data_IF_922628370297
#
_entry.id   IF_922628370297
#
_cell.length_a   1.000
_cell.length_b   1.000
_cell.length_c   1.000
_cell.angle_alpha   90.00
_cell.angle_beta   90.00
_cell.angle_gamma   90.00
#
_symmetry.space_group_name_H-M   'P 1'
#
loop_
_entity.id
_entity.type
_entity.pdbx_description
1 polymer ?
#
# COMPACT_ATOMS: atom_id res chain seq x y z
N UNK A 1 -12.97 -12.79 -23.16
CA UNK A 1 -11.46 -12.91 -23.19
C UNK A 1 -10.81 -13.26 -22.11
N UNK A 2 -9.47 -13.83 -22.25
CA UNK A 2 -8.56 -14.27 -21.12
C UNK A 2 -7.04 -13.78 -21.56
N UNK A 3 -6.22 -13.22 -21.00
CA UNK A 3 -4.55 -12.52 -20.82
C UNK A 3 -3.97 -12.57 -20.05
N UNK A 4 -2.85 -12.89 -20.25
CA UNK A 4 -1.85 -13.11 -19.06
C UNK A 4 -1.07 -11.69 -18.84
N UNK A 5 -0.85 -10.94 -17.86
CA UNK A 5 0.62 -9.93 -17.73
C UNK A 5 0.93 -10.25 -16.30
N UNK A 6 2.42 -9.65 -16.66
CA UNK A 6 3.56 -9.65 -15.08
C UNK A 6 3.78 -8.24 -14.57
N UNK A 7 3.38 -8.11 -13.62
CA UNK A 7 4.17 -6.78 -13.04
C UNK A 7 4.80 -6.93 -12.08
N UNK A 8 5.81 -5.87 -12.45
CA UNK A 8 7.11 -5.82 -11.27
C UNK A 8 6.44 -5.35 -10.08
N UNK A 9 7.14 -5.13 -9.27
CA UNK A 9 6.92 -4.79 -7.89
C UNK A 9 6.51 -3.25 -7.98
N UNK A 10 7.50 -2.51 -8.91
CA UNK A 10 7.41 -1.13 -9.21
C UNK A 10 6.07 -0.94 -9.57
N UNK A 11 5.85 -1.80 -11.05
CA UNK A 11 4.76 -1.30 -11.74
C UNK A 11 2.99 -1.55 -10.92
N UNK A 12 3.20 -2.86 -10.17
CA UNK A 12 2.22 -3.46 -9.05
C UNK A 12 1.71 -1.84 -7.70
N UNK A 13 3.06 -1.09 -7.42
CA UNK A 13 3.01 -0.14 -6.67
C UNK A 13 2.31 0.75 -7.51
N UNK A 14 2.42 0.93 -8.50
CA UNK A 14 1.96 2.02 -9.23
C UNK A 14 0.40 1.75 -9.35
N UNK A 15 0.48 0.92 -9.98
CA UNK A 15 -1.10 0.34 -10.54
C UNK A 15 -2.10 0.74 -9.04
N UNK A 16 -1.77 0.22 -7.87
CA UNK A 16 -2.63 -0.12 -6.63
C UNK A 16 -2.80 1.39 -6.24
N UNK A 17 -1.47 2.32 -6.34
CA UNK A 17 -1.35 4.06 -6.10
C UNK A 17 -2.76 4.68 -6.92
N UNK A 18 -2.63 4.34 -8.61
CA UNK A 18 -4.05 4.50 -9.49
C UNK A 18 -5.23 3.68 -8.97
N UNK A 19 -4.93 2.76 -8.72
CA UNK A 19 -6.54 2.17 -8.06
C UNK A 19 -6.63 2.69 -6.92
N UNK A 20 -6.38 3.10 -5.79
CA UNK A 20 -6.03 3.78 -4.45
C UNK A 20 -6.88 5.17 -4.69
N UNK A 21 -6.04 6.19 -5.91
CA UNK A 21 -6.93 7.94 -6.56
C UNK A 21 -7.95 7.37 -7.03
N UNK A 22 -8.79 6.47 -7.68
CA UNK A 22 -9.80 6.29 -8.55
C UNK A 22 -10.82 5.62 -7.42
N UNK A 23 -10.35 5.33 -6.07
CA UNK A 23 -11.85 4.96 -5.15
C UNK A 23 -12.70 6.29 -4.75
N UNK A 24 -13.76 6.25 -5.13
CA UNK A 24 -15.18 7.62 -4.90
C UNK A 24 -15.04 7.77 -3.67
N UNK A 25 -15.16 6.86 -2.64
CA UNK A 25 -14.83 7.66 -1.03
C UNK A 25 -13.68 8.31 -0.69
N UNK A 26 -12.33 7.74 -1.42
CA UNK A 26 -10.81 8.95 -1.43
C UNK A 26 -10.94 10.33 -2.52
N UNK A 27 -11.49 9.85 -3.33
CA UNK A 27 -11.97 11.21 -3.84
C UNK A 27 -12.97 12.26 -3.46
N UNK A 28 -13.53 11.91 -2.77
CA UNK A 28 -14.84 12.25 -1.53
C UNK A 28 -14.20 13.16 -0.55
N UNK A 29 -13.43 12.22 0.23
CA UNK A 29 -12.35 12.67 1.21
C UNK A 29 -11.38 13.65 1.16
N UNK A 30 -10.67 13.67 -0.55
CA UNK A 30 -9.96 14.75 -0.73
C UNK A 30 -10.66 16.20 -1.07
N UNK A 31 -11.91 16.39 -1.78
CA UNK A 31 -12.45 17.06 -2.02
C UNK A 31 -13.19 17.91 -0.57
N UNK A 32 -13.66 17.24 -0.03
CA UNK A 32 -14.45 17.59 1.78
C UNK A 32 -14.24 17.28 2.85
N UNK A 33 -12.93 16.45 2.83
CA UNK A 33 -12.82 15.99 3.95
C UNK A 33 -11.33 15.90 4.34
N UNK A 34 -10.37 14.85 5.00
CA UNK A 34 -9.17 14.62 5.51
C UNK A 34 -8.93 13.28 5.07
N UNK A 35 -7.92 13.43 4.00
CA UNK A 35 -6.61 11.92 4.32
C UNK A 35 -5.26 12.12 4.73
N UNK A 36 -5.02 10.92 5.34
CA UNK A 36 -3.69 10.77 5.84
C UNK A 36 -3.00 9.98 4.75
N UNK A 37 -1.84 10.00 4.26
CA UNK A 37 -0.86 8.98 3.78
C UNK A 37 0.03 9.08 4.48
N UNK A 38 0.46 8.04 5.20
CA UNK A 38 1.27 7.29 6.29
C UNK A 38 2.62 6.61 5.36
N UNK A 39 3.70 7.35 5.49
CA UNK A 39 4.99 6.84 5.44
C UNK A 39 4.75 5.31 5.15
N UNK A 40 5.55 5.07 3.56
CA UNK A 40 5.79 3.62 3.51
C UNK A 40 6.06 3.33 1.83
N UNK A 41 6.66 2.34 1.26
CA UNK A 41 7.32 2.40 -0.02
C UNK A 41 5.81 2.40 -0.94
N UNK A 42 4.71 1.47 -0.88
CA UNK A 42 3.31 1.83 -1.40
C UNK A 42 2.94 2.68 -1.57
N UNK A 43 2.82 3.50 -0.04
CA UNK A 43 1.79 4.74 -0.07
C UNK A 43 2.68 6.00 -0.40
N UNK A 44 4.19 5.80 -0.86
CA UNK A 44 4.74 6.87 -1.91
C UNK A 44 4.21 7.03 -3.25
N UNK A 45 4.04 6.07 -3.58
CA UNK A 45 3.29 5.99 -5.07
C UNK A 45 1.72 6.83 -5.04
N UNK A 46 1.10 6.13 -4.14
CA UNK A 46 -0.24 6.69 -3.39
C UNK A 46 -0.66 8.64 -3.47
N UNK A 47 1.12 8.47 -2.67
CA UNK A 47 0.90 10.30 -2.16
C UNK A 47 1.28 10.81 -3.74
N UNK A 48 2.00 10.46 -4.26
CA UNK A 48 2.25 11.11 -6.01
C UNK A 48 1.06 10.96 -7.04
N UNK A 49 0.02 9.95 -6.88
CA UNK A 49 -1.27 9.63 -7.47
C UNK A 49 -2.08 10.84 -6.71
N UNK A 50 -2.36 11.09 -5.54
CA UNK A 50 -3.30 12.09 -4.76
C UNK A 50 -2.45 13.75 -4.51
N UNK A 51 -1.47 13.67 -4.90
CA UNK A 51 -0.83 15.21 -4.87
C UNK A 51 -0.91 15.61 -6.29
N UNK A 52 -0.55 14.54 -6.87
CA UNK A 52 -0.56 15.32 -8.78
C UNK A 52 1.25 15.98 -8.64
N UNK A 53 2.40 15.12 -7.80
CA UNK A 53 3.67 15.81 -7.87
C UNK A 53 4.24 14.82 -7.68
N UNK A 54 5.55 14.93 -8.36
CA UNK A 54 6.66 13.75 -8.43
C UNK A 54 7.44 13.89 -7.76
N UNK A 55 7.95 13.43 -6.47
CA UNK A 55 8.91 13.74 -5.10
C UNK A 55 10.26 12.39 -5.42
N UNK A 56 11.28 12.48 -4.75
CA UNK A 56 11.83 11.18 -4.36
C UNK A 56 11.32 10.45 -3.16
N UNK A 57 10.83 9.28 -3.81
CA UNK A 57 9.84 8.55 -2.83
C UNK A 57 10.44 7.80 -1.80
N UNK A 58 11.80 7.86 -2.01
CA UNK A 58 12.95 6.86 -0.76
C UNK A 58 12.96 7.57 0.20
N UNK A 59 12.69 9.00 0.41
CA UNK A 59 12.40 9.85 1.73
C UNK A 59 10.84 9.60 2.07
N UNK A 60 10.27 8.97 1.06
CA UNK A 60 8.58 8.92 2.00
C UNK A 60 8.28 7.23 2.88
N UNK A 61 9.54 6.64 3.62
CA UNK A 61 9.41 5.61 3.67
C UNK A 61 9.42 5.57 5.48
N UNK A 62 9.00 4.23 6.03
CA UNK A 62 9.31 3.62 6.97
C UNK A 62 9.25 2.54 7.62
N UNK A 63 10.10 1.75 8.12
CA UNK A 63 10.27 0.86 8.59
C UNK A 63 10.78 -0.08 7.24
N UNK A 64 11.41 -0.08 6.72
CA UNK A 64 11.65 -1.55 5.63
C UNK A 64 12.97 -2.68 5.33
N UNK A 65 12.19 -3.75 5.04
CA UNK A 65 12.72 -4.94 4.87
C UNK A 65 13.86 -4.35 3.75
N UNK A 66 15.84 -4.65 4.31
CA UNK A 66 16.04 -4.46 3.39
C UNK A 66 17.22 -5.51 3.52
N UNK A 67 18.37 -6.04 2.47
CA UNK A 67 18.82 -7.25 2.35
C UNK A 67 19.60 -7.34 3.53
N UNK A 68 20.32 -7.98 4.71
CA UNK A 68 21.34 -8.71 5.55
C UNK A 68 22.26 -8.03 5.39
N UNK A 69 22.79 -8.16 4.25
CA UNK A 69 24.49 -7.63 3.64
C UNK A 69 23.49 -7.38 1.90
N UNK A 70 23.51 -5.42 2.28
CA UNK A 70 22.65 -4.75 1.40
C UNK A 70 24.16 -4.54 0.32
N UNK A 71 23.68 -4.20 -0.76
CA UNK A 71 24.55 -3.63 -2.08
C UNK A 71 24.88 -2.03 -1.06
N UNK A 72 25.95 -1.22 -1.92
CA UNK A 72 26.02 -0.15 -1.60
C UNK A 72 24.45 0.38 -2.07
N UNK A 73 23.98 1.02 -0.53
CA UNK A 73 22.78 2.05 -0.65
C UNK A 73 23.31 3.32 -1.49
N UNK A 74 22.36 4.33 -2.26
CA UNK A 74 22.63 5.10 -2.70
C UNK A 74 21.95 5.83 -1.61
N UNK A 75 21.75 6.58 -0.40
CA UNK A 75 21.28 7.07 0.06
C UNK A 75 20.43 8.31 -0.29
N UNK A 76 19.12 8.14 -0.43
CA UNK A 76 18.56 9.72 -0.92
C UNK A 76 19.00 10.85 -0.37
N UNK A 77 19.06 12.34 -1.17
CA UNK A 77 19.72 13.76 -0.93
C UNK A 77 18.55 13.73 -0.03
N UNK A 78 19.11 14.40 1.09
CA UNK A 78 18.00 15.20 1.88
C UNK A 78 16.90 14.88 2.77
N UNK A 79 16.76 14.99 3.78
CA UNK A 79 15.65 14.72 5.12
C UNK A 79 14.73 13.84 4.49
N UNK A 80 14.26 13.30 5.52
CA UNK A 80 13.27 12.12 5.13
C UNK A 80 11.97 13.05 5.43
N UNK A 81 10.88 12.79 4.76
CA UNK A 81 10.19 13.74 4.64
C UNK A 81 8.77 13.55 6.05
N UNK A 82 8.22 14.25 6.11
CA UNK A 82 6.86 14.17 7.09
C UNK A 82 6.00 13.36 6.41
N UNK A 83 5.34 12.68 7.43
CA UNK A 83 3.32 12.08 6.86
C UNK A 83 3.12 13.66 6.08
N UNK A 84 2.13 12.82 4.97
CA UNK A 84 0.84 13.84 4.32
C UNK A 84 -0.26 14.05 4.72
N UNK A 85 -0.74 14.85 5.02
CA UNK A 85 -2.14 15.26 5.53
C UNK A 85 -2.60 16.26 4.49
N UNK A 86 -4.02 15.69 4.03
CA UNK A 86 -4.64 16.59 3.01
C UNK A 86 -6.24 16.84 3.74
N UNK A 87 -6.19 18.14 3.73
CA UNK A 87 -7.77 18.94 3.96
C UNK A 87 -8.29 19.65 2.75
N UNK A 88 -9.80 19.35 2.57
CA UNK A 88 -10.00 19.40 0.87
C UNK A 88 -8.40 19.37 0.05
N UNK A 89 -8.31 18.74 -0.12
CA UNK A 89 -6.71 18.92 -1.41
C UNK A 89 -5.72 19.63 -0.72
N UNK A 90 -5.77 20.11 -0.26
CA UNK A 90 -4.24 21.01 0.51
C UNK A 90 -3.60 20.43 1.71
N UNK A 91 -2.29 20.69 1.49
CA UNK A 91 -1.57 20.34 2.51
C UNK A 91 -1.82 20.42 3.60
N UNK A 92 -1.88 20.07 4.94
CA UNK A 92 -1.56 20.73 6.52
C UNK A 92 -0.77 20.28 6.95
N UNK A 93 0.41 21.20 7.28
CA UNK A 93 2.06 20.70 7.67
C UNK A 93 1.74 20.34 9.19
N UNK A 94 0.91 21.16 9.89
CA UNK A 94 0.90 20.98 10.80
C UNK A 94 0.38 19.75 11.75
N UNK A 95 -0.31 18.79 11.15
CA UNK A 95 -0.71 17.66 11.17
C UNK A 95 0.33 16.17 10.92
N UNK A 96 0.34 15.61 11.43
CA UNK A 96 1.07 13.85 10.83
C UNK A 96 -0.23 13.29 11.16
N UNK A 97 0.53 11.77 11.03
CA UNK A 97 -0.63 10.48 11.16
C UNK A 97 -1.14 10.09 12.76
N UNK A 98 -0.24 10.55 13.37
CA UNK A 98 -0.57 10.69 14.55
C UNK A 98 -1.63 11.96 15.69
N UNK A 99 -2.11 13.23 15.05
CA UNK A 99 -2.12 14.09 15.46
C UNK A 99 -3.21 13.80 14.77
N UNK A 100 -3.74 13.42 13.09
CA UNK A 100 -4.99 13.96 12.45
C UNK A 100 -5.85 13.24 12.69
N UNK A 101 -5.98 11.80 13.02
CA UNK A 101 -7.21 11.26 13.86
C UNK A 101 -7.75 11.73 14.87
N UNK A 102 -7.38 12.64 15.94
CA UNK A 102 -7.91 13.53 16.70
C UNK A 102 -8.95 14.52 16.05
N UNK A 103 -8.93 14.67 14.46
CA UNK A 103 -9.42 15.76 14.04
C UNK A 103 -10.67 15.08 13.02
N UNK A 104 -9.92 13.94 12.58
CA UNK A 104 -10.70 13.13 11.46
C UNK A 104 -12.41 12.58 12.29
N UNK A 105 -12.80 12.09 11.26
CA UNK A 105 -14.64 11.27 11.24
C UNK A 105 -14.33 9.83 10.25
N UNK A 106 -15.99 9.54 9.94
CA UNK A 106 -16.01 8.45 9.15
C UNK A 106 -16.43 8.90 7.66
N UNK A 107 -16.39 10.13 7.54
CA UNK A 107 -16.18 10.10 6.25
C UNK A 107 -14.31 10.71 5.67
N UNK A 108 -13.70 10.61 6.69
CA UNK A 108 -12.30 10.67 6.42
C UNK A 108 -11.78 9.28 5.92
N UNK A 109 -10.29 9.60 5.18
CA UNK A 109 -10.18 8.19 4.94
C UNK A 109 -8.01 8.31 5.58
N UNK A 110 -8.14 7.10 6.24
CA UNK A 110 -6.85 7.33 6.52
C UNK A 110 -6.02 5.54 5.62
N UNK A 111 -4.42 6.11 4.78
CA UNK A 111 -4.22 5.52 4.67
C UNK A 111 -2.73 4.72 4.94
N UNK A 112 -2.38 3.58 4.87
CA UNK A 112 -1.27 3.08 5.68
C UNK A 112 -1.01 1.47 4.51
N UNK A 113 0.49 1.16 4.48
CA UNK A 113 0.67 -0.32 3.82
C UNK A 113 0.47 -1.25 4.63
N UNK A 114 1.13 -2.71 4.30
CA UNK A 114 1.13 -3.57 5.00
C UNK A 114 2.38 -4.18 4.79
N UNK A 115 2.81 -4.99 5.44
CA UNK A 115 4.00 -6.01 5.60
C UNK A 115 3.87 -7.56 4.93
N UNK A 116 2.54 -7.97 5.71
CA UNK A 116 1.90 -9.24 5.27
C UNK A 116 0.63 -8.96 4.79
N UNK A 117 0.31 -10.04 4.00
CA UNK A 117 -1.11 -10.22 3.20
C UNK A 117 -2.03 -11.71 3.08
N UNK A 118 -3.20 -11.54 3.67
CA UNK A 118 -3.69 -12.81 3.67
C UNK A 118 -5.23 -12.88 3.39
N UNK A 119 -5.21 -13.04 1.69
CA UNK A 119 -5.68 -12.09 0.69
C UNK A 119 -7.00 -12.58 0.96
N UNK A 120 -7.33 -14.31 1.47
CA UNK A 120 -8.45 -15.12 1.49
C UNK A 120 -9.17 -14.63 2.69
N UNK A 121 -8.59 -13.82 3.96
CA UNK A 121 -9.27 -13.99 4.89
C UNK A 121 -9.52 -12.19 4.61
N UNK A 122 -9.25 -11.44 4.00
CA UNK A 122 -9.06 -9.93 3.45
C UNK A 122 -8.52 -9.46 5.13
N UNK A 123 -7.04 -9.62 5.58
CA UNK A 123 -6.31 -9.14 6.59
C UNK A 123 -5.05 -9.03 6.13
N UNK A 124 -4.38 -7.99 6.61
CA UNK A 124 -2.77 -7.43 6.49
C UNK A 124 -2.25 -7.51 7.75
N UNK A 125 -0.82 -7.44 7.63
CA UNK A 125 -0.29 -7.44 9.25
C UNK A 125 1.24 -6.34 8.63
N UNK A 126 1.28 -5.56 10.11
CA UNK A 126 2.20 -4.92 9.93
C UNK A 126 3.42 -5.07 10.63
N UNK A 127 4.54 -5.34 10.63
CA UNK A 127 5.55 -5.73 11.67
C UNK A 127 5.56 -4.27 12.01
N UNK A 128 5.83 -4.52 13.18
CA UNK A 128 6.17 -3.10 14.89
C UNK A 128 7.50 -3.47 15.00
N UNK A 129 8.70 -2.45 14.84
CA UNK A 129 9.60 -1.79 15.53
C UNK A 129 9.16 -1.47 16.24
N UNK A 130 8.60 -0.94 17.30
CA UNK A 130 8.62 0.69 18.20
C UNK A 130 7.96 0.12 19.34
N UNK A 131 8.12 -0.35 20.58
CA UNK A 131 7.83 -0.59 22.03
C UNK A 131 6.84 0.29 21.80
N UNK A 132 6.30 1.24 21.13
CA UNK A 132 4.45 1.59 21.36
C UNK A 132 3.76 1.06 19.79
N UNK A 133 4.41 0.58 19.33
CA UNK A 133 3.33 0.04 18.07
C UNK A 133 3.63 0.49 16.97
N UNK A 134 4.26 2.07 17.32
CA UNK A 134 4.43 2.77 15.74
C UNK A 134 3.21 3.76 15.24
N UNK A 135 2.87 3.34 13.73
CA UNK A 135 1.60 3.73 12.89
C UNK A 135 0.73 3.64 13.62
N UNK A 136 0.70 2.31 13.91
CA UNK A 136 -0.61 1.57 13.89
C UNK A 136 -0.88 1.23 15.81
N UNK A 137 0.17 1.56 16.60
CA UNK A 137 -0.71 1.85 17.74
C UNK A 137 -0.98 3.40 18.31
N UNK A 138 -0.87 4.05 17.06
CA UNK A 138 -0.55 5.42 17.87
C UNK A 138 -2.52 5.80 17.03
N UNK A 139 -2.77 5.32 15.78
CA UNK A 139 -3.50 5.45 15.15
C UNK A 139 -4.88 4.56 15.20
N UNK A 140 -4.45 3.70 15.59
CA UNK A 140 -5.54 2.59 15.03
C UNK A 140 -6.84 2.40 15.94
N UNK A 141 -6.48 3.06 17.43
CA UNK A 141 -8.09 3.31 18.31
C UNK A 141 -9.16 4.09 17.59
N UNK A 142 -8.03 5.57 17.19
CA UNK A 142 -9.15 6.48 16.80
C UNK A 142 -9.41 5.99 15.36
N UNK A 143 -8.77 5.36 14.35
CA UNK A 143 -9.62 4.58 13.23
C UNK A 143 -10.92 3.56 13.39
N UNK A 144 -10.38 3.30 14.37
CA UNK A 144 -11.77 2.31 15.30
C UNK A 144 -13.31 2.70 15.17
N UNK A 145 -12.76 3.22 16.36
CA UNK A 145 -13.40 4.11 17.32
C UNK A 145 -14.72 4.97 16.66
N UNK A 146 -13.89 6.06 15.73
CA UNK A 146 -14.35 6.78 14.92
C UNK A 146 -15.02 6.35 13.80
N UNK A 147 -15.02 5.10 13.27
CA UNK A 147 -15.30 4.77 11.78
C UNK A 147 -14.45 5.36 11.05
N UNK A 148 -13.15 5.97 10.39
CA UNK A 148 -12.41 6.52 9.95
C UNK A 148 -12.31 5.26 8.99
N UNK A 149 -12.74 5.60 7.18
CA UNK A 149 -12.01 4.30 6.27
C UNK A 149 -10.47 4.51 6.31
N UNK A 150 -10.21 3.37 7.03
CA UNK A 150 -9.08 2.70 6.40
C UNK A 150 -8.54 1.77 5.60
N UNK A 151 -7.98 2.39 4.47
CA UNK A 151 -7.44 1.89 2.87
C UNK A 151 -6.01 1.24 3.64
N UNK A 152 -5.90 0.44 3.18
CA UNK A 152 -4.39 -0.86 2.56
C UNK A 152 -4.12 -1.24 1.75
N UNK A 153 -3.33 -0.15 0.75
CA UNK A 153 -2.27 -0.75 0.07
C UNK A 153 -1.60 -1.50 0.26
N UNK A 154 -1.66 -3.06 -0.47
CA UNK A 154 -0.20 -3.68 -0.31
C UNK A 154 -0.75 -4.47 -1.33
N UNK A 155 0.46 -5.29 -2.11
CA UNK A 155 0.89 -5.69 -3.22
C UNK A 155 0.85 -7.90 -3.03
N UNK A 156 0.44 -8.11 -3.63
CA UNK A 156 0.21 -9.47 -3.85
C UNK A 156 1.75 -10.80 -3.58
N UNK A 157 2.86 -9.60 -3.84
CA UNK A 157 3.88 -10.17 -3.45
C UNK A 157 4.20 -10.06 -1.96
N UNK A 158 3.27 -9.79 -0.90
CA UNK A 158 3.35 -10.19 0.32
C UNK A 158 2.59 -10.99 1.07
N UNK A 159 1.88 -11.96 -0.17
CA UNK A 159 0.64 -13.00 0.33
C UNK A 159 1.18 -13.69 0.88
N UNK A 160 1.46 -14.33 2.24
CA UNK A 160 1.35 -15.62 3.46
C UNK A 160 0.81 -16.94 3.07
N UNK A 161 0.96 -18.23 3.79
CA UNK A 161 0.30 -18.81 3.23
C UNK A 161 -0.70 -19.01 5.16
N UNK A 162 -0.37 -18.54 6.00
CA UNK A 162 -0.81 -19.26 7.09
C UNK A 162 -1.71 -17.31 7.72
N UNK A 163 -2.95 -17.39 8.52
CA UNK A 163 -3.58 -16.37 8.67
C UNK A 163 -2.76 -15.68 9.87
N UNK A 164 -2.81 -14.84 9.60
CA UNK A 164 -2.24 -13.45 9.99
C UNK A 164 -2.17 -13.25 11.45
N UNK A 165 -3.60 -13.77 12.31
CA UNK A 165 -3.65 -13.82 13.40
C UNK A 165 -2.58 -15.20 13.90
N UNK A 166 -2.81 -16.30 13.52
CA UNK A 166 -1.28 -17.33 13.87
C UNK A 166 -0.07 -16.72 13.65
N UNK A 167 0.37 -16.09 12.55
CA UNK A 167 1.49 -15.40 12.65
C UNK A 167 1.87 -14.48 13.54
N UNK A 168 0.91 -13.90 13.92
CA UNK A 168 0.70 -12.49 15.08
C UNK A 168 1.27 -13.39 16.20
N UNK A 169 -0.04 -14.31 16.73
CA UNK A 169 0.90 -15.24 17.76
C UNK A 169 1.97 -16.18 17.85
N UNK A 170 2.65 -16.47 16.81
CA UNK A 170 4.04 -16.89 16.76
C UNK A 170 5.24 -15.85 16.58
N UNK A 171 4.88 -15.05 16.13
CA UNK A 171 5.63 -13.25 16.29
C UNK A 171 5.41 -12.56 18.03
N UNK A 172 4.79 -13.09 18.64
CA UNK A 172 4.44 -12.39 19.89
C UNK A 172 4.98 -13.79 21.06
N UNK A 173 5.44 -15.30 20.60
CA UNK A 173 6.42 -16.15 21.62
C UNK A 173 7.45 -15.77 22.41
N UNK A 174 7.42 -16.09 23.46
CA UNK A 174 8.75 -15.15 24.25
C UNK A 174 10.21 -15.99 23.66
N UNK A 175 10.13 -16.50 23.03
CA UNK A 175 11.67 -16.86 21.83
C UNK A 175 11.78 -16.43 20.54
N UNK A 176 11.05 -16.00 20.37
CA UNK A 176 10.81 -15.15 19.10
C UNK A 176 11.73 -13.83 19.29
N UNK A 177 12.75 -13.49 18.44
CA UNK A 177 13.51 -12.17 18.53
C UNK A 177 13.52 -11.79 17.31
N UNK A 178 12.35 -10.63 17.04
CA UNK A 178 12.24 -9.76 15.71
C UNK A 178 10.78 -9.01 15.97
N UNK A 179 11.16 -8.33 15.03
CA UNK A 179 9.38 -7.47 15.17
C UNK A 179 7.92 -8.47 14.79
N UNK A 180 7.55 -7.85 16.32
CA UNK A 180 5.83 -8.40 16.40
C UNK A 180 5.29 -7.91 14.88
N UNK A 181 4.06 -8.92 14.23
CA UNK A 181 3.66 -8.94 13.37
C UNK A 181 1.36 -8.32 13.95
N UNK A 182 1.38 -7.01 13.64
CA UNK A 182 0.37 -6.85 14.31
C UNK A 182 -0.81 -6.57 13.15
N UNK A 183 -2.22 -7.25 13.41
CA UNK A 183 -3.09 -7.55 12.68
C UNK A 183 -3.68 -6.79 12.54
N UNK A 184 -4.21 -6.11 10.91
CA UNK A 184 -5.07 -4.97 10.96
C UNK A 184 -6.01 -5.33 9.85
N UNK A 185 -7.14 -5.43 9.96
CA UNK A 185 -8.38 -5.13 8.85
C UNK A 185 -8.74 -3.51 8.30
N UNK A 186 -9.70 -4.02 7.31
CA UNK A 186 -9.97 -2.28 6.65
C UNK A 186 -10.20 -2.64 4.86
N UNK A 187 -9.76 -1.94 4.03
CA UNK A 187 -10.12 -1.85 2.59
C UNK A 187 -9.00 -2.37 2.24
N UNK A 188 -8.55 -3.31 1.47
CA UNK A 188 -7.14 -3.88 1.19
C UNK A 188 -7.67 -3.35 -0.22
N UNK A 189 -6.16 -2.70 -0.92
CA UNK A 189 -5.95 -2.30 -2.50
C UNK A 189 -4.68 -3.47 -2.70
N UNK A 190 -5.29 -4.02 -3.69
CA UNK A 190 -4.27 -5.18 -4.04
C UNK A 190 -4.46 -4.75 -5.84
N UNK A 191 -3.37 -5.47 -6.82
CA UNK A 191 -3.62 -5.12 -8.12
C UNK A 191 -4.70 -5.49 -8.69
N UNK A 192 -5.21 -6.75 -8.19
CA UNK A 192 -6.70 -7.30 -7.90
C UNK A 192 -7.68 -6.52 -8.16
N UNK A 193 -8.00 -5.59 -6.72
CA UNK A 193 -8.54 -4.52 -6.82
C UNK A 193 -8.73 -3.12 -7.85
N UNK A 194 -7.64 -3.22 -7.71
CA UNK A 194 -6.93 -1.86 -8.58
C UNK A 194 -7.58 -1.87 -10.16
N UNK A 195 -7.31 -2.83 -10.55
CA UNK A 195 -7.38 -3.30 -11.99
C UNK A 195 -9.32 -3.17 -11.88
N UNK A 196 -10.18 -3.71 -11.03
CA UNK A 196 -11.59 -4.26 -11.06
C UNK A 196 -12.12 -2.70 -11.01
N UNK A 197 -11.12 -1.85 -10.36
CA UNK A 197 -11.51 -0.20 -10.06
C UNK A 197 -11.55 0.68 -11.59
N UNK A 198 -10.07 0.17 -11.82
CA UNK A 198 -9.96 1.42 -12.98
C UNK A 198 -10.10 0.78 -14.44
N UNK A 199 -10.57 -0.48 -14.83
CA UNK A 199 -11.00 -0.90 -15.65
C UNK A 199 -12.22 -2.04 -15.93
N UNK A 200 -12.93 -2.55 -15.05
CA UNK A 200 -13.50 -3.55 -14.79
C UNK A 200 -13.14 -4.69 -14.92
N UNK A 201 -12.28 -5.20 -15.07
CA UNK A 201 -11.84 -6.57 -15.57
C UNK A 201 -11.51 -7.18 -14.34
N UNK A 202 -11.92 -8.64 -14.64
CA UNK A 202 -11.55 -9.59 -13.51
C UNK A 202 -10.29 -9.78 -13.57
N UNK A 203 -9.14 -10.18 -12.50
CA UNK A 203 -8.18 -10.61 -12.36
C UNK A 203 -7.79 -11.80 -11.22
N UNK A 204 -6.77 -12.17 -11.40
CA UNK A 204 -6.41 -13.75 -10.56
C UNK A 204 -4.91 -14.12 -10.62
N UNK A 205 -4.18 -14.07 -9.35
CA UNK A 205 -3.11 -14.35 -9.15
C UNK A 205 -2.15 -15.45 -9.71
N UNK A 206 -1.90 -15.82 -10.37
CA UNK A 206 -1.87 -17.55 -11.21
C UNK A 206 -0.16 -18.09 -10.65
N UNK A 207 0.75 -16.87 -10.32
CA UNK A 207 1.93 -17.31 -10.24
C UNK A 207 2.79 -15.96 -10.07
N UNK A 208 3.90 -16.02 -8.82
CA UNK A 208 4.80 -14.57 -8.68
C UNK A 208 6.47 -15.15 -8.63
N UNK A 209 7.17 -14.59 -8.68
CA UNK A 209 8.93 -14.11 -8.72
C UNK A 209 9.09 -13.78 -9.86
N UNK A 210 10.46 -13.49 -10.21
CA UNK A 210 11.21 -13.77 -11.10
C UNK A 210 12.61 -13.44 -11.23
N UNK A 211 13.37 -13.29 -12.05
CA UNK A 211 14.94 -12.40 -11.97
C UNK A 211 14.91 -11.86 -12.57
N UNK A 212 16.21 -10.97 -13.00
CA UNK A 212 16.63 -9.76 -13.79
C UNK A 212 15.77 -8.14 -13.43
N UNK A 213 15.47 -8.54 -12.48
CA UNK A 213 14.27 -7.23 -11.59
C UNK A 213 12.84 -7.37 -12.04
N UNK A 214 12.66 -8.84 -12.01
CA UNK A 214 11.37 -9.02 -11.97
C UNK A 214 11.61 -10.17 -10.33
N UNK A 215 12.26 -10.04 -9.10
CA UNK A 215 11.75 -10.59 -8.24
C UNK A 215 10.66 -10.10 -7.41
N UNK A 216 9.66 -10.76 -6.63
CA UNK A 216 8.83 -10.53 -5.84
C UNK A 216 7.62 -9.50 -7.03
N UNK A 217 7.75 -9.84 -8.98
CA UNK A 217 7.07 -10.00 -9.34
C UNK A 217 5.64 -10.73 -9.30
N UNK A 218 4.36 -10.24 -9.83
CA UNK A 218 2.92 -11.00 -9.68
C UNK A 218 2.79 -11.18 -11.21
N UNK A 219 2.03 -12.65 -11.60
CA UNK A 219 1.89 -12.84 -12.83
C UNK A 219 0.19 -13.28 -12.66
N UNK A 220 -0.40 -12.73 -13.64
CA UNK A 220 -2.35 -12.53 -13.15
C UNK A 220 -2.65 -12.72 -14.82
N UNK A 221 -3.93 -13.38 -14.19
CA UNK A 221 -4.91 -13.94 -15.67
C UNK A 221 -5.88 -12.50 -15.49
N UNK A 222 -6.19 -11.70 -16.06
CA UNK A 222 -7.33 -11.01 -16.62
C UNK A 222 -8.05 -11.65 -17.32
N UNK A 223 -9.40 -11.70 -17.00
CA UNK A 223 -10.87 -12.32 -17.53
C UNK A 223 -12.10 -11.44 -17.43
N UNK A 224 -12.78 -10.93 -18.42
CA UNK A 224 -13.45 -10.36 -18.91
C UNK A 224 -14.19 -9.89 -20.05
N UNK A 225 -15.06 -9.22 -20.94
CA UNK A 225 -15.08 -9.25 -22.58
C UNK A 225 -13.86 -8.67 -23.28
N UNK A 226 -13.75 -8.35 -24.27
CA UNK A 226 -12.81 -7.91 -24.77
C UNK A 226 -12.32 -7.07 -24.71
N UNK A 227 -13.61 -5.96 -24.08
CA UNK A 227 -13.32 -4.38 -24.06
C UNK A 227 -12.81 -4.32 -23.07
N UNK A 228 -13.02 -5.26 -22.09
CA UNK A 228 -12.59 -5.01 -20.45
C UNK A 228 -11.23 -5.37 -20.59
N UNK A 229 -10.88 -6.22 -21.21
CA UNK A 229 -9.21 -7.42 -21.01
C UNK A 229 -8.16 -6.11 -22.07
N UNK A 230 -8.92 -5.53 -23.25
CA UNK A 230 -7.89 -4.42 -24.15
C UNK A 230 -8.43 -3.15 -23.54
N UNK A 231 -8.89 -2.63 -22.47
CA UNK A 231 -9.40 -1.43 -21.53
C UNK A 231 -7.72 -1.85 -20.77
N UNK A 232 -7.80 -2.89 -19.96
CA UNK A 232 -6.68 -3.41 -18.85
C UNK A 232 -5.03 -3.42 -19.50
N UNK A 233 -5.22 -4.08 -20.70
CA UNK A 233 -3.89 -3.56 -21.33
C UNK A 233 -3.78 -2.50 -21.62
N UNK A 234 -4.67 -1.70 -22.45
CA UNK A 234 -4.47 -0.12 -22.85
C UNK A 234 -3.49 0.82 -21.42
N UNK A 235 -4.35 0.61 -20.39
CA UNK A 235 -3.73 0.68 -18.86
C UNK A 235 -2.86 0.56 -18.72
N UNK A 236 -2.24 -0.70 -18.56
CA UNK A 236 -0.86 -1.62 -17.71
C UNK A 236 0.45 -0.77 -18.34
N UNK A 237 0.28 -0.42 -20.60
CA UNK A 237 1.33 0.07 -21.31
C UNK A 237 1.37 1.76 -20.22
N UNK A 238 0.76 2.12 -19.57
CA UNK A 238 0.60 3.47 -18.71
C UNK A 238 1.69 3.22 -17.71
N UNK A 239 2.04 2.25 -16.99
CA UNK A 239 2.74 1.84 -15.64
C UNK A 239 3.55 0.88 -16.01
N UNK A 240 3.88 0.42 -17.75
CA UNK A 240 5.24 -0.49 -17.93
C UNK A 240 6.19 0.56 -17.86
N UNK A 241 7.69 -0.41 -17.51
CA UNK A 241 8.91 0.34 -16.96
C UNK A 241 8.67 1.25 -15.84
N UNK A 242 7.58 1.38 -14.82
CA UNK A 242 7.89 1.90 -13.38
C UNK A 242 9.35 1.76 -13.06
N UNK A 243 9.86 3.22 -12.36
CA UNK A 243 11.46 2.44 -12.39
C UNK A 243 11.17 1.55 -10.87
N UNK A 244 12.04 0.65 -10.73
CA UNK A 244 12.57 0.37 -9.30
C UNK A 244 12.61 1.29 -8.56
N UNK A 245 12.20 0.91 -6.90
CA UNK A 245 12.14 1.23 -5.90
C UNK A 245 13.96 1.00 -5.36
N UNK A 246 15.02 1.79 -5.99
CA UNK A 246 16.08 1.54 -5.19
C UNK A 246 16.66 3.12 -3.98
N UNK A 247 17.26 1.80 -3.14
CA UNK A 247 17.82 2.44 -2.10
C UNK A 247 19.29 3.17 -1.94
#
# INVERSE_FOLDING_TARGET
>A
MKRQIVLTVAESKRLIAKGVAAIPIVNKAMKEGMVVVALGTTTAYVLEELWGKKFDKRRYRSGTTIPTVPDKLDEPQGERMPDVVFRKGEVVKELDRFTAPNEMGREDVYIKGANALDYKNQMAGVLIGSSIGGTVGGSLGHIIGKKIKFIIPVGLEKQVYEDINELHRLASSEDYQGPNLWPITGIIITEIEALKILTGVKATLISAGGIAGAEGSVRLLLDGTDEQVEAALDFLKIIQGEPRYLL
#
